data_IF_075840651134
#
_entry.id   IF_075840651134
#
_cell.length_a   1.000
_cell.length_b   1.000
_cell.length_c   1.000
_cell.angle_alpha   90.00
_cell.angle_beta   90.00
_cell.angle_gamma   90.00
#
_symmetry.space_group_name_H-M   'P 1'
#
loop_
_entity.id
_entity.type
_entity.pdbx_description
1 polymer ?
#
# COMPACT_ATOMS: atom_id res chain seq x y z
N UNK A 1 -31.39 -5.79 14.32
CA UNK A 1 -31.07 -3.98 13.94
C UNK A 1 -30.19 -3.52 14.48
N UNK A 2 -28.91 -3.31 14.09
CA UNK A 2 -27.46 -2.85 14.99
C UNK A 2 -27.95 -1.15 15.28
N UNK A 3 -27.76 -1.06 16.67
CA UNK A 3 -28.17 0.16 17.24
C UNK A 3 -27.15 1.42 16.77
N UNK A 4 -27.66 2.11 16.41
CA UNK A 4 -26.57 3.24 15.90
C UNK A 4 -25.56 3.83 16.71
N UNK A 5 -26.20 3.70 17.93
CA UNK A 5 -25.29 3.87 19.04
C UNK A 5 -24.11 2.76 19.61
N UNK A 6 -24.78 1.63 19.21
CA UNK A 6 -23.73 0.67 18.96
C UNK A 6 -22.43 0.74 18.11
N UNK A 7 -22.51 1.06 16.58
CA UNK A 7 -22.17 1.65 15.73
C UNK A 7 -20.92 2.30 15.47
N UNK A 8 -21.79 3.71 16.90
CA UNK A 8 -20.68 5.23 16.89
C UNK A 8 -19.41 5.23 17.85
N UNK A 9 -20.23 3.70 18.78
CA UNK A 9 -19.06 3.67 19.32
C UNK A 9 -18.20 2.75 19.29
N UNK A 10 -18.31 1.64 18.81
CA UNK A 10 -17.13 0.69 17.73
C UNK A 10 -16.33 1.48 17.26
N UNK A 11 -16.87 3.04 16.06
CA UNK A 11 -16.24 3.33 15.27
C UNK A 11 -15.07 4.34 15.90
N UNK A 12 -15.42 5.27 16.89
CA UNK A 12 -14.75 5.55 17.77
C UNK A 12 -14.04 5.11 18.78
N UNK A 13 -13.97 3.67 18.78
CA UNK A 13 -13.01 3.30 19.55
C UNK A 13 -11.88 2.18 18.28
N UNK A 14 -12.25 1.91 17.50
CA UNK A 14 -11.57 1.70 16.77
C UNK A 14 -10.58 2.55 16.25
N UNK A 15 -11.03 3.81 15.98
CA UNK A 15 -10.42 4.52 15.30
C UNK A 15 -9.24 5.30 16.41
N UNK A 16 -9.56 5.30 18.11
CA UNK A 16 -8.90 6.02 19.14
C UNK A 16 -7.62 4.45 19.13
N UNK A 17 -8.22 3.66 19.17
CA UNK A 17 -7.06 2.47 18.91
C UNK A 17 -5.86 2.54 17.76
N UNK A 18 -6.52 2.81 16.43
CA UNK A 18 -5.22 2.73 15.58
C UNK A 18 -4.30 4.19 16.12
N UNK A 19 -4.82 6.00 16.35
CA UNK A 19 -4.39 6.53 16.80
C UNK A 19 -3.29 6.35 17.97
N UNK A 20 -3.55 5.47 18.70
CA UNK A 20 -2.68 5.17 20.24
C UNK A 20 -1.89 4.28 19.81
N UNK A 21 -1.54 3.45 18.57
CA UNK A 21 -0.93 2.32 18.11
C UNK A 21 0.08 3.13 17.06
N UNK A 22 -0.29 4.26 16.34
CA UNK A 22 0.30 5.47 15.73
C UNK A 22 1.28 6.01 16.80
N UNK A 23 0.50 6.81 17.68
CA UNK A 23 1.40 7.42 18.70
C UNK A 23 2.34 6.58 19.51
N UNK A 24 1.80 4.90 19.58
CA UNK A 24 2.95 4.75 20.30
C UNK A 24 4.53 4.14 19.75
N UNK A 25 3.92 4.34 17.93
CA UNK A 25 4.85 3.61 16.67
C UNK A 25 5.66 4.92 16.53
N UNK A 26 5.45 6.71 17.01
CA UNK A 26 6.40 7.75 16.69
C UNK A 26 6.98 7.73 17.68
N UNK A 27 6.74 7.49 19.07
CA UNK A 27 7.01 7.49 20.69
C UNK A 27 8.99 6.58 20.73
N UNK A 28 8.66 5.61 19.66
CA UNK A 28 9.32 4.53 20.07
C UNK A 28 10.58 4.14 18.61
N UNK A 29 11.23 5.82 17.90
CA UNK A 29 11.78 5.60 16.86
C UNK A 29 13.34 4.36 17.00
N UNK A 30 13.45 3.75 17.79
CA UNK A 30 14.04 2.16 18.14
C UNK A 30 13.69 1.14 17.88
N UNK A 31 12.16 1.00 17.79
CA UNK A 31 11.86 -0.09 17.38
C UNK A 31 12.23 -0.81 16.00
N UNK A 32 12.08 0.13 14.74
CA UNK A 32 12.19 -0.33 13.88
C UNK A 32 14.01 -0.45 13.50
N UNK A 33 14.74 -0.33 14.26
CA UNK A 33 16.36 -0.75 14.37
C UNK A 33 16.19 -2.04 14.63
N UNK A 34 15.60 -2.76 15.22
CA UNK A 34 15.19 -4.50 15.06
C UNK A 34 14.83 -4.64 13.78
N UNK A 35 15.54 -5.82 13.44
CA UNK A 35 15.45 -6.27 12.19
C UNK A 35 13.86 -7.14 11.97
N UNK A 36 13.72 -7.89 13.30
CA UNK A 36 12.34 -8.36 13.21
C UNK A 36 11.47 -7.53 12.94
N UNK A 37 11.19 -6.73 14.04
CA UNK A 37 10.37 -5.36 13.50
C UNK A 37 10.38 -4.81 12.49
N UNK A 38 11.13 -4.44 11.65
CA UNK A 38 11.16 -3.84 10.54
C UNK A 38 10.62 -5.00 9.31
N UNK A 39 11.25 -5.98 9.56
CA UNK A 39 10.32 -7.59 8.79
C UNK A 39 8.43 -7.14 8.47
N UNK A 40 8.36 -7.24 9.95
CA UNK A 40 7.10 -7.51 10.14
C UNK A 40 5.79 -6.39 10.06
N UNK A 41 6.72 -5.07 10.41
CA UNK A 41 6.14 -3.54 9.80
C UNK A 41 5.71 -3.54 8.26
N UNK A 42 6.92 -4.13 7.68
CA UNK A 42 7.34 -3.71 6.18
C UNK A 42 5.88 -4.77 5.09
N UNK A 43 5.92 -6.55 6.05
CA UNK A 43 4.71 -7.33 5.54
C UNK A 43 3.64 -6.39 5.86
N UNK A 44 3.63 -6.10 7.19
CA UNK A 44 1.93 -5.63 7.39
C UNK A 44 1.89 -3.99 6.55
N UNK A 45 2.31 -3.49 6.40
CA UNK A 45 2.33 -2.34 5.52
C UNK A 45 1.80 -2.82 4.16
N UNK A 46 2.28 -3.47 3.40
CA UNK A 46 1.94 -4.14 1.79
C UNK A 46 0.16 -4.61 2.45
N UNK A 47 -0.13 -4.44 3.37
CA UNK A 47 -1.49 -5.18 3.65
C UNK A 47 -2.46 -3.92 3.38
N UNK A 48 -2.04 -2.89 3.19
CA UNK A 48 -2.61 -1.63 2.39
C UNK A 48 -2.94 -1.47 1.18
N UNK A 49 -2.76 -2.67 0.06
CA UNK A 49 -3.51 -3.44 -0.76
C UNK A 49 -4.52 -3.70 -0.82
N UNK A 50 -5.27 -4.35 0.56
CA UNK A 50 -6.22 -4.99 0.68
C UNK A 50 -7.19 -3.72 1.23
N UNK A 51 -7.65 -2.67 0.21
CA UNK A 51 -8.70 -1.97 0.17
C UNK A 51 -10.05 -2.51 0.61
N UNK A 52 -11.13 -0.46 1.33
CA UNK A 52 -12.64 -1.38 0.74
C UNK A 52 -13.12 -1.93 -0.31
N UNK A 53 -12.19 -0.59 -1.26
CA UNK A 53 -12.39 -0.51 -2.72
C UNK A 53 -11.83 -2.11 -3.44
N UNK A 54 -11.27 -2.81 -2.81
CA UNK A 54 -10.62 -4.18 -3.32
C UNK A 54 -11.95 -5.28 -2.89
N UNK A 55 -12.32 -5.01 -1.41
CA UNK A 55 -13.38 -5.79 -1.36
C UNK A 55 -15.05 -5.62 -1.70
N UNK A 56 -15.44 -4.04 -1.98
CA UNK A 56 -16.44 -4.31 -2.61
C UNK A 56 -16.47 -4.64 -3.99
N UNK A 57 -15.85 -4.16 -5.11
CA UNK A 57 -15.22 -4.58 -6.06
C UNK A 57 -15.24 -6.35 -6.30
N UNK A 58 -14.56 -7.24 -5.09
CA UNK A 58 -14.32 -8.50 -5.00
C UNK A 58 -15.97 -9.02 -5.04
N UNK A 59 -16.31 -8.70 -4.37
CA UNK A 59 -18.46 -8.68 -3.71
C UNK A 59 -18.82 -8.49 -5.18
N UNK A 60 -18.72 -7.47 -5.46
CA UNK A 60 -19.44 -7.43 -7.19
C UNK A 60 -19.34 -8.43 -8.13
N UNK A 61 -17.70 -8.37 -8.48
CA UNK A 61 -17.26 -9.16 -9.45
C UNK A 61 -17.81 -10.84 -9.36
N UNK A 62 -17.88 -11.32 -7.91
CA UNK A 62 -18.29 -12.49 -7.11
C UNK A 62 -19.69 -12.69 -7.35
N UNK A 63 -20.33 -12.02 -7.40
CA UNK A 63 -21.51 -12.06 -7.56
C UNK A 63 -22.25 -11.70 -9.28
N UNK A 64 -21.43 -11.72 -10.01
CA UNK A 64 -21.65 -11.29 -11.46
C UNK A 64 -20.88 -12.78 -12.42
N UNK A 65 -19.66 -12.77 -12.01
CA UNK A 65 -18.70 -13.82 -12.76
C UNK A 65 -18.09 -14.68 -11.86
N UNK A 66 -18.92 -15.03 -10.82
CA UNK A 66 -18.23 -16.44 -9.58
C UNK A 66 -16.70 -16.29 -9.32
N UNK A 67 -16.29 -17.36 -10.11
CA UNK A 67 -14.76 -16.77 -9.61
C UNK A 67 -13.35 -15.34 -10.63
N UNK A 68 -14.12 -14.09 -11.17
CA UNK A 68 -13.79 -13.20 -11.31
C UNK A 68 -12.84 -12.44 -10.53
N UNK A 69 -13.19 -12.57 -9.27
CA UNK A 69 -12.25 -11.96 -8.83
C UNK A 69 -10.98 -12.39 -8.08
N UNK A 70 -10.69 -13.69 -8.16
CA UNK A 70 -9.61 -14.68 -8.20
C UNK A 70 -8.20 -13.72 -8.94
N UNK A 71 -8.04 -13.23 -10.05
CA UNK A 71 -6.99 -12.24 -10.27
C UNK A 71 -6.31 -11.34 -9.54
N UNK A 72 -7.30 -10.65 -9.09
CA UNK A 72 -7.00 -9.55 -8.37
C UNK A 72 -5.49 -9.87 -7.02
N UNK A 73 -6.36 -11.34 -6.29
CA UNK A 73 -4.93 -11.64 -5.59
C UNK A 73 -3.96 -12.69 -6.14
N UNK A 74 -4.72 -13.24 -6.73
CA UNK A 74 -3.20 -13.93 -7.77
C UNK A 74 -2.57 -13.24 -8.49
N UNK A 75 -2.75 -12.43 -8.92
CA UNK A 75 -1.76 -11.37 -10.11
C UNK A 75 -0.87 -10.82 -8.75
N UNK A 76 -0.57 -9.87 -7.90
CA UNK A 76 -0.10 -9.81 -6.51
C UNK A 76 1.16 -10.71 -6.43
N UNK A 77 0.33 -11.86 -5.93
CA UNK A 77 1.11 -13.25 -5.74
C UNK A 77 2.26 -13.60 -6.83
N UNK A 78 1.68 -14.11 -8.11
CA UNK A 78 2.54 -14.26 -9.07
C UNK A 78 3.43 -13.37 -9.21
N UNK A 79 3.61 -11.81 -8.85
CA UNK A 79 4.02 -10.90 -8.97
C UNK A 79 5.36 -11.23 -7.85
N UNK A 80 5.06 -11.03 -6.98
CA UNK A 80 5.76 -11.42 -5.46
C UNK A 80 6.78 -13.08 -5.68
N UNK A 81 6.19 -14.12 -6.38
CA UNK A 81 7.04 -15.52 -6.70
C UNK A 81 7.96 -14.79 -7.76
N UNK A 82 7.19 -14.90 -8.69
CA UNK A 82 7.90 -15.23 -10.22
C UNK A 82 8.82 -13.32 -10.23
N UNK A 83 8.47 -11.98 -10.12
CA UNK A 83 9.36 -11.23 -10.08
C UNK A 83 9.80 -10.53 -9.08
N UNK A 84 10.29 -11.54 -7.94
CA UNK A 84 10.95 -11.27 -6.44
C UNK A 84 12.23 -10.17 -6.96
N UNK A 85 13.45 -10.95 -8.21
CA UNK A 85 14.46 -10.42 -8.26
C UNK A 85 14.36 -8.64 -9.17
N UNK A 86 13.33 -8.68 -9.70
CA UNK A 86 12.64 -8.14 -10.34
C UNK A 86 12.33 -6.12 -9.80
N UNK A 87 11.18 -6.95 -8.47
CA UNK A 87 11.55 -5.84 -7.58
C UNK A 87 12.40 -5.51 -6.86
N UNK A 88 13.27 -5.86 -6.47
CA UNK A 88 14.53 -5.92 -5.44
C UNK A 88 15.51 -5.13 -6.37
N UNK A 89 15.37 -5.18 -7.80
CA UNK A 89 16.48 -4.04 -8.66
C UNK A 89 15.72 -2.89 -8.45
N UNK A 90 14.50 -2.50 -8.51
CA UNK A 90 13.64 -1.36 -8.72
C UNK A 90 13.75 -0.92 -7.49
N UNK A 91 13.51 -1.13 -6.28
CA UNK A 91 14.52 -0.88 -5.20
C UNK A 91 15.59 -0.12 -5.53
N UNK A 92 16.51 -1.24 -5.69
CA UNK A 92 17.53 -0.75 -5.40
C UNK A 92 17.74 0.53 -6.09
N UNK A 93 17.44 0.51 -7.56
CA UNK A 93 17.78 1.52 -7.76
C UNK A 93 17.20 3.08 -7.30
N UNK A 94 16.02 3.24 -7.29
CA UNK A 94 15.25 3.85 -6.66
C UNK A 94 15.94 4.23 -5.41
N UNK A 95 16.31 3.52 -4.39
CA UNK A 95 17.12 4.12 -3.30
C UNK A 95 18.39 4.83 -3.65
N UNK A 96 19.63 4.31 -4.88
CA UNK A 96 20.27 4.68 -5.67
C UNK A 96 20.31 6.13 -6.29
N UNK A 97 19.18 6.24 -6.36
CA UNK A 97 18.56 7.66 -7.39
C UNK A 97 17.79 8.21 -6.22
N UNK A 98 17.54 8.01 -5.08
CA UNK A 98 16.54 9.09 -4.29
C UNK A 98 15.38 9.31 -4.21
N UNK A 99 15.26 8.34 -5.53
CA UNK A 99 13.52 8.81 -6.03
C UNK A 99 12.40 8.48 -4.41
N UNK A 100 11.97 8.93 -4.25
CA UNK A 100 10.95 8.79 -3.77
C UNK A 100 9.41 8.70 -3.98
N UNK A 101 9.19 8.83 -5.28
CA UNK A 101 7.95 8.70 -5.81
C UNK A 101 7.99 7.66 -6.90
N UNK A 102 7.25 6.69 -8.28
CA UNK A 102 7.37 6.34 -8.83
C UNK A 102 7.27 7.56 -9.85
N UNK A 103 6.69 8.56 -10.10
CA UNK A 103 7.15 9.42 -10.96
C UNK A 103 8.23 10.42 -10.99
N UNK A 104 8.83 10.51 -10.08
CA UNK A 104 10.64 10.31 -9.23
C UNK A 104 11.17 9.34 -10.63
N UNK A 105 10.67 8.10 -9.91
CA UNK A 105 11.78 7.44 -10.13
C UNK A 105 11.66 7.23 -11.71
N UNK A 106 10.65 7.14 -12.49
CA UNK A 106 10.68 7.50 -14.23
C UNK A 106 11.10 8.43 -14.80
N UNK A 107 11.23 9.86 -13.72
CA UNK A 107 11.76 10.90 -14.73
C UNK A 107 13.55 10.92 -14.37
N UNK A 108 13.60 10.50 -12.91
CA UNK A 108 14.93 10.12 -13.58
C UNK A 108 15.81 9.24 -14.21
N UNK A 109 15.42 7.93 -14.77
CA UNK A 109 15.41 7.38 -16.38
C UNK A 109 15.70 8.14 -17.51
N UNK A 110 14.74 9.19 -17.41
CA UNK A 110 14.63 10.39 -18.75
C UNK A 110 15.72 11.55 -18.34
N UNK A 111 16.28 11.28 -17.53
CA UNK A 111 17.02 12.90 -17.32
C UNK A 111 16.66 13.89 -16.47
N UNK A 112 16.26 13.39 -15.69
CA UNK A 112 15.40 14.61 -14.41
C UNK A 112 14.57 15.29 -15.04
N UNK A 113 14.09 15.12 -15.90
CA UNK A 113 12.53 15.91 -16.71
C UNK A 113 11.21 16.73 -15.68
N UNK A 114 11.84 17.24 -14.78
CA UNK A 114 10.49 17.61 -13.67
C UNK A 114 9.49 17.88 -14.45
N UNK A 115 8.94 18.53 -16.00
CA UNK A 115 7.64 18.50 -16.85
C UNK A 115 7.24 16.91 -16.43
N UNK A 116 8.16 15.58 -16.92
CA UNK A 116 7.83 14.56 -16.93
C UNK A 116 6.73 14.23 -15.37
N UNK A 117 7.94 14.33 -14.85
CA UNK A 117 7.74 13.65 -13.34
C UNK A 117 6.03 14.72 -12.57
N UNK A 118 5.75 15.81 -13.44
CA UNK A 118 4.55 16.25 -13.13
C UNK A 118 3.58 15.99 -13.66
N UNK A 119 3.96 15.69 -15.11
CA UNK A 119 2.76 14.71 -16.04
C UNK A 119 2.57 13.71 -15.50
N UNK A 120 3.38 12.69 -15.00
CA UNK A 120 3.07 11.04 -14.73
C UNK A 120 2.09 11.48 -13.15
N UNK A 121 2.51 12.18 -12.08
CA UNK A 121 1.80 12.66 -11.20
C UNK A 121 0.00 13.06 -11.16
N UNK A 122 0.08 13.91 -12.07
CA UNK A 122 -1.29 14.62 -12.46
C UNK A 122 -1.80 13.50 -13.37
N UNK A 123 -1.63 12.64 -13.81
CA UNK A 123 -1.99 11.20 -14.29
C UNK A 123 -2.85 10.24 -13.11
N UNK A 124 -1.30 10.11 -12.22
CA UNK A 124 -1.96 8.98 -11.07
C UNK A 124 -2.70 9.94 -10.05
N UNK A 125 -2.85 11.26 -10.34
CA UNK A 125 -4.05 11.81 -9.35
C UNK A 125 -5.16 11.90 -9.77
N UNK A 126 -5.18 11.70 -10.99
CA UNK A 126 -6.88 12.23 -11.60
C UNK A 126 -7.00 10.27 -11.69
N UNK A 127 -6.06 9.72 -12.07
CA UNK A 127 -6.50 8.33 -12.35
C UNK A 127 -7.54 7.68 -13.55
#
# INVERSE_FOLDING_TARGET
>A
MISVWLLVLISITYISILFIIAWAGDKHPGLYRRRLARTHVYSLSLAVYFTSWTFYGAVGRATQEGLGFLPIYLGPLLVFVYCAPLLRRIIYISKRNNSTSIADFIASRYGKSQVLAAMIAAFALIG
#
